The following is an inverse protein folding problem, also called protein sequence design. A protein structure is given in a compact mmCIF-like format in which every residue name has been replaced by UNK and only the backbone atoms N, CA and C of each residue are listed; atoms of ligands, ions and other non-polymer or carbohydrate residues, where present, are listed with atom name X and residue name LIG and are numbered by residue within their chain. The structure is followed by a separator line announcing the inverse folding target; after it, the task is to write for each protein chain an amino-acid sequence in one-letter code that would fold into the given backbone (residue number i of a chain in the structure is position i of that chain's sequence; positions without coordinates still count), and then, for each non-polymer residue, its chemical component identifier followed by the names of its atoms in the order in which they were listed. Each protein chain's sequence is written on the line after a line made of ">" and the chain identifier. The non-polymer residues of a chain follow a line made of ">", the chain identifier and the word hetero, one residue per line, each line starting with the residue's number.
data_IF_756341084317
#
_entry.id   IF_756341084317
#
_cell.length_a   1.000
_cell.length_b   1.000
_cell.length_c   1.000
_cell.angle_alpha   90.00
_cell.angle_beta   90.00
_cell.angle_gamma   90.00
#
_symmetry.space_group_name_H-M   'P 1'
#
loop_
_entity.id
_entity.type
_entity.pdbx_description
1 polymer ?
#
# COMPACT_ATOMS: atom_id res chain seq x y z
N UNK A 1 -20.28 11.78 -50.77
CA UNK A 1 -21.10 11.54 -51.88
C UNK A 1 -20.30 10.00 -52.10
N UNK A 2 -21.91 9.22 -52.04
CA UNK A 2 -22.56 8.66 -52.75
C UNK A 2 -22.54 8.40 -53.82
N UNK A 3 -22.79 7.23 -54.98
CA UNK A 3 -23.67 6.37 -53.96
C UNK A 3 -24.49 5.23 -54.34
N UNK A 4 -25.06 4.16 -53.78
CA UNK A 4 -26.04 3.02 -55.22
C UNK A 4 -26.97 4.13 -54.84
N UNK A 5 -27.90 4.26 -56.23
CA UNK A 5 -28.49 3.27 -56.42
C UNK A 5 -28.62 2.69 -58.09
N UNK A 6 -29.52 1.65 -58.21
CA UNK A 6 -31.39 1.44 -58.00
C UNK A 6 -31.62 0.30 -58.57
N UNK A 7 -32.73 0.30 -57.93
CA UNK A 7 -33.66 -0.92 -58.09
C UNK A 7 -35.14 -0.25 -58.92
N UNK A 8 -35.27 -0.90 -60.01
CA UNK A 8 -36.71 -0.64 -60.98
C UNK A 8 -37.42 -2.22 -60.57
N UNK A 9 -38.64 -1.12 -59.78
CA UNK A 9 -39.98 -2.38 -59.64
C UNK A 9 -40.95 -2.71 -60.98
N UNK A 10 -41.69 -3.54 -61.19
CA UNK A 10 -43.01 -3.70 -61.74
C UNK A 10 -43.56 -5.38 -61.28
N UNK A 11 -44.70 -5.17 -61.17
CA UNK A 11 -45.92 -5.07 -60.68
C UNK A 11 -46.77 -5.75 -59.92
N UNK A 12 -47.92 -5.68 -59.41
CA UNK A 12 -49.33 -6.51 -58.49
C UNK A 12 -50.36 -6.29 -59.60
N UNK A 13 -51.28 -7.57 -59.99
CA UNK A 13 -52.18 -7.85 -58.69
C UNK A 13 -52.58 -8.69 -59.63
N UNK A 14 -53.38 -10.48 -59.26
CA UNK A 14 -54.91 -10.11 -58.33
C UNK A 14 -55.14 -11.71 -57.61
N UNK A 15 -55.35 -11.91 -56.27
CA UNK A 15 -56.82 -11.37 -55.58
C UNK A 15 -57.64 -12.25 -56.08
N UNK A 16 -58.08 -13.53 -55.02
CA UNK A 16 -59.16 -13.97 -55.05
C UNK A 16 -59.22 -14.46 -53.69
N UNK A 17 -60.45 -13.91 -52.61
CA UNK A 17 -60.73 -13.76 -51.47
C UNK A 17 -61.51 -15.35 -50.84
N UNK A 18 -61.14 -16.08 -50.39
CA UNK A 18 -62.20 -17.00 -49.86
C UNK A 18 -61.88 -17.91 -48.21
N UNK A 19 -61.78 -17.28 -47.35
CA UNK A 19 -62.26 -17.61 -45.82
C UNK A 19 -61.96 -18.81 -45.51
N UNK A 20 -60.83 -18.84 -44.27
CA UNK A 20 -61.31 -19.34 -42.94
C UNK A 20 -62.47 -19.80 -42.89
N UNK A 21 -62.42 -21.16 -41.87
CA UNK A 21 -61.40 -20.70 -39.92
C UNK A 21 -60.13 -21.43 -40.17
N UNK A 22 -59.12 -21.24 -39.34
CA UNK A 22 -58.81 -20.96 -38.36
C UNK A 22 -58.87 -21.93 -37.10
N UNK A 23 -58.15 -22.90 -36.86
CA UNK A 23 -57.98 -23.49 -35.47
C UNK A 23 -56.77 -23.59 -35.13
N UNK A 24 -56.46 -22.84 -33.67
CA UNK A 24 -55.22 -22.51 -33.32
C UNK A 24 -54.86 -23.91 -33.28
N UNK A 25 -54.66 -24.56 -33.59
CA UNK A 25 -53.28 -25.93 -32.57
C UNK A 25 -52.35 -25.80 -32.13
N UNK A 26 -51.96 -25.97 -30.77
CA UNK A 26 -51.19 -25.13 -29.96
C UNK A 26 -49.85 -25.76 -30.11
N UNK A 27 -49.03 -24.71 -30.57
CA UNK A 27 -47.61 -24.59 -30.51
C UNK A 27 -46.73 -25.63 -29.24
N UNK A 28 -47.50 -27.23 -29.11
CA UNK A 28 -46.90 -28.31 -28.04
C UNK A 28 -45.02 -27.57 -28.41
N UNK A 29 -44.51 -28.04 -27.54
CA UNK A 29 -42.70 -27.28 -27.15
C UNK A 29 -42.36 -28.94 -28.16
N UNK A 30 -41.68 -28.97 -29.29
CA UNK A 30 -41.49 -30.16 -29.46
C UNK A 30 -40.63 -30.48 -28.68
N UNK A 31 -40.93 -32.00 -27.96
CA UNK A 31 -39.61 -32.59 -27.66
C UNK A 31 -38.49 -32.82 -28.78
N UNK A 32 -37.56 -32.56 -27.98
CA UNK A 32 -36.29 -33.15 -29.15
C UNK A 32 -36.52 -34.19 -29.51
N UNK A 33 -36.46 -34.27 -31.26
CA UNK A 33 -36.91 -34.97 -32.28
C UNK A 33 -36.43 -36.62 -31.67
N UNK A 34 -36.92 -37.38 -31.19
CA UNK A 34 -36.37 -38.97 -30.23
C UNK A 34 -35.67 -39.71 -32.28
N UNK A 35 -34.63 -39.64 -31.65
CA UNK A 35 -33.42 -40.16 -33.26
C UNK A 35 -33.98 -41.89 -33.05
N UNK A 36 -35.01 -41.98 -33.70
CA UNK A 36 -35.53 -44.01 -34.25
C UNK A 36 -34.91 -44.57 -34.69
N UNK A 37 -34.05 -44.06 -35.42
CA UNK A 37 -32.92 -44.49 -36.17
C UNK A 37 -31.94 -45.49 -35.10
N UNK A 38 -31.41 -46.97 -35.65
CA UNK A 38 -30.59 -47.43 -34.90
C UNK A 38 -29.13 -46.95 -34.95
N UNK A 39 -29.08 -46.45 -33.21
CA UNK A 39 -27.48 -45.57 -32.72
C UNK A 39 -26.02 -46.83 -33.07
N UNK A 40 -25.66 -46.83 -34.04
CA UNK A 40 -24.44 -47.22 -34.19
C UNK A 40 -23.28 -46.51 -33.76
N UNK A 41 -21.94 -47.42 -33.55
CA UNK A 41 -20.99 -46.18 -33.02
C UNK A 41 -19.43 -46.20 -34.32
N UNK A 42 -19.56 -47.15 -35.26
CA UNK A 42 -18.71 -47.33 -36.20
C UNK A 42 -19.22 -47.58 -37.84
N UNK A 43 -19.54 -46.74 -38.39
CA UNK A 43 -20.15 -46.63 -40.26
C UNK A 43 -19.16 -47.60 -40.59
N UNK A 44 -17.99 -48.09 -41.07
CA UNK A 44 -17.42 -49.18 -41.67
C UNK A 44 -18.25 -50.63 -41.08
N UNK A 45 -18.57 -50.65 -39.71
CA UNK A 45 -19.23 -51.80 -39.20
C UNK A 45 -20.67 -52.25 -39.76
N UNK A 46 -21.35 -51.03 -40.03
CA UNK A 46 -22.43 -51.27 -40.86
C UNK A 46 -22.11 -51.56 -42.41
N UNK A 47 -21.65 -50.92 -42.83
CA UNK A 47 -21.13 -51.33 -44.19
C UNK A 47 -20.90 -53.02 -44.45
N UNK A 48 -20.05 -53.53 -43.53
CA UNK A 48 -19.60 -54.69 -43.90
C UNK A 48 -21.02 -55.86 -43.82
N UNK A 49 -21.49 -55.28 -42.26
CA UNK A 49 -22.85 -55.98 -42.60
C UNK A 49 -24.18 -55.96 -43.39
N UNK A 50 -23.80 -54.76 -44.12
CA UNK A 50 -24.86 -54.73 -45.55
C UNK A 50 -24.12 -55.81 -46.36
N UNK A 51 -23.18 -55.64 -46.77
CA UNK A 51 -22.27 -56.40 -47.84
C UNK A 51 -22.66 -57.60 -47.71
N UNK A 52 -22.26 -58.06 -46.16
CA UNK A 52 -22.91 -59.50 -45.69
C UNK A 52 -24.32 -59.83 -46.02
N UNK A 53 -25.01 -59.04 -46.15
CA UNK A 53 -26.36 -58.95 -46.07
C UNK A 53 -26.99 -59.37 -47.93
N UNK A 54 -26.04 -58.38 -48.74
CA UNK A 54 -25.83 -58.03 -50.37
C UNK A 54 -26.54 -59.23 -50.76
N UNK A 55 -25.28 -60.85 -50.43
CA UNK A 55 -25.78 -61.44 -50.73
C UNK A 55 -27.03 -62.88 -50.68
N UNK A 56 -27.68 -61.83 -49.93
CA UNK A 56 -29.12 -62.79 -49.80
C UNK A 56 -30.11 -61.75 -50.67
N UNK A 57 -30.02 -60.55 -51.17
CA UNK A 57 -30.85 -59.54 -52.00
C UNK A 57 -30.20 -60.38 -53.35
N UNK A 58 -28.82 -60.68 -53.49
CA UNK A 58 -28.71 -61.56 -54.76
C UNK A 58 -29.28 -63.06 -54.87
N UNK A 59 -29.36 -63.43 -54.10
CA UNK A 59 -30.47 -65.00 -54.22
C UNK A 59 -31.47 -64.68 -54.34
N UNK A 60 -32.32 -63.78 -54.31
CA UNK A 60 -33.58 -63.32 -54.91
C UNK A 60 -33.62 -63.20 -56.30
N UNK A 61 -32.49 -62.84 -56.99
CA UNK A 61 -32.30 -62.59 -58.41
C UNK A 61 -32.59 -63.86 -58.85
N UNK A 62 -32.66 -65.13 -58.13
CA UNK A 62 -32.60 -66.84 -58.72
C UNK A 62 -34.08 -67.37 -59.48
N UNK A 63 -34.97 -66.27 -58.61
CA UNK A 63 -36.34 -66.33 -58.99
C UNK A 63 -36.96 -65.61 -60.54
N UNK A 64 -36.29 -64.75 -60.91
CA UNK A 64 -36.66 -63.93 -61.46
C UNK A 64 -36.73 -63.99 -63.13
N UNK A 65 -37.20 -63.98 -64.33
CA UNK A 65 -36.49 -63.90 -65.56
C UNK A 65 -35.24 -62.87 -66.02
N UNK A 66 -34.45 -63.39 -67.10
CA UNK A 66 -33.22 -63.14 -67.52
C UNK A 66 -33.06 -61.98 -67.27
N UNK A 67 -33.97 -61.27 -68.69
CA UNK A 67 -34.23 -60.05 -68.60
C UNK A 67 -34.75 -59.06 -68.13
N UNK A 68 -35.15 -59.31 -66.76
CA UNK A 68 -35.30 -58.18 -66.06
C UNK A 68 -33.83 -58.53 -64.38
N UNK A 69 -33.57 -59.39 -64.52
CA UNK A 69 -32.77 -59.96 -63.43
C UNK A 69 -32.03 -58.47 -62.97
N UNK A 70 -30.82 -58.37 -63.54
CA UNK A 70 -30.03 -57.63 -63.26
C UNK A 70 -30.06 -56.45 -63.08
N UNK A 71 -31.32 -55.55 -63.58
CA UNK A 71 -32.11 -54.52 -63.28
C UNK A 71 -33.21 -54.17 -62.04
N UNK A 72 -33.53 -55.21 -61.91
CA UNK A 72 -34.01 -55.67 -60.75
C UNK A 72 -33.26 -56.23 -59.59
N UNK A 73 -32.45 -56.34 -59.79
CA UNK A 73 -31.30 -56.67 -58.78
C UNK A 73 -30.94 -55.56 -58.17
N UNK A 74 -30.27 -54.71 -59.00
CA UNK A 74 -29.33 -53.39 -58.98
C UNK A 74 -30.34 -52.13 -57.90
N UNK A 75 -31.91 -52.30 -58.45
CA UNK A 75 -32.60 -51.92 -58.00
C UNK A 75 -32.71 -52.29 -56.41
N UNK A 76 -33.14 -53.43 -56.04
CA UNK A 76 -33.62 -54.19 -54.62
C UNK A 76 -32.04 -53.74 -53.74
N UNK A 77 -30.86 -53.68 -54.83
CA UNK A 77 -29.72 -53.44 -53.88
C UNK A 77 -29.67 -52.06 -53.13
N UNK A 78 -29.62 -51.47 -54.34
CA UNK A 78 -29.62 -49.76 -53.96
C UNK A 78 -31.13 -49.51 -52.95
N UNK A 79 -32.14 -50.16 -53.06
CA UNK A 79 -33.08 -49.74 -51.95
C UNK A 79 -32.93 -50.20 -50.47
N UNK A 80 -32.46 -51.71 -50.56
CA UNK A 80 -31.93 -51.90 -49.44
C UNK A 80 -30.96 -51.22 -48.57
N UNK A 81 -30.21 -51.26 -49.08
CA UNK A 81 -28.98 -50.17 -48.90
C UNK A 81 -29.17 -48.77 -48.43
N UNK A 82 -29.87 -47.96 -49.45
CA UNK A 82 -30.68 -46.59 -48.79
C UNK A 82 -31.63 -46.77 -47.44
N UNK A 83 -32.46 -47.93 -47.24
CA UNK A 83 -33.42 -48.30 -46.19
C UNK A 83 -32.62 -48.38 -45.42
N UNK A 84 -31.58 -49.29 -45.02
CA UNK A 84 -30.76 -49.39 -43.99
C UNK A 84 -29.70 -47.81 -43.60
N UNK A 85 -29.40 -46.95 -44.90
CA UNK A 85 -28.69 -46.19 -43.99
C UNK A 85 -29.81 -45.00 -43.91
N UNK A 86 -30.98 -44.56 -44.24
CA UNK A 86 -31.86 -44.12 -43.18
C UNK A 86 -32.10 -44.44 -42.36
N UNK A 87 -32.45 -45.59 -41.95
CA UNK A 87 -32.68 -46.53 -40.86
C UNK A 87 -31.49 -46.23 -39.87
N UNK A 88 -30.13 -46.10 -39.84
CA UNK A 88 -29.55 -45.93 -38.88
C UNK A 88 -28.37 -44.26 -38.43
N UNK A 89 -28.29 -44.24 -37.41
CA UNK A 89 -27.34 -42.97 -37.22
C UNK A 89 -26.06 -43.21 -36.39
N UNK A 90 -25.02 -42.67 -37.00
CA UNK A 90 -23.78 -42.87 -36.65
C UNK A 90 -23.49 -42.27 -35.26
N UNK A 91 -22.98 -42.29 -34.36
CA UNK A 91 -22.86 -41.40 -33.35
C UNK A 91 -23.95 -40.10 -32.81
N UNK A 92 -25.09 -40.36 -33.74
CA UNK A 92 -26.16 -39.60 -33.81
C UNK A 92 -26.41 -38.44 -34.66
N UNK A 93 -25.67 -38.81 -35.90
CA UNK A 93 -25.09 -38.33 -36.79
C UNK A 93 -25.93 -38.91 -38.28
N UNK A 94 -26.35 -38.20 -39.33
CA UNK A 94 -26.93 -39.05 -40.14
C UNK A 94 -26.03 -39.36 -40.99
N UNK A 95 -26.40 -40.83 -41.73
CA UNK A 95 -25.32 -41.50 -42.81
C UNK A 95 -24.24 -40.50 -43.47
N UNK A 96 -24.88 -39.68 -44.45
CA UNK A 96 -24.33 -38.96 -45.29
C UNK A 96 -23.08 -38.22 -44.41
N UNK A 97 -23.46 -37.48 -43.01
CA UNK A 97 -22.98 -37.07 -42.33
C UNK A 97 -21.83 -37.49 -41.20
N UNK A 98 -22.05 -38.52 -41.21
CA UNK A 98 -21.33 -39.42 -40.45
C UNK A 98 -19.33 -39.48 -41.65
N UNK A 99 -18.57 -38.87 -40.67
CA UNK A 99 -17.44 -39.01 -41.01
C UNK A 99 -16.77 -40.86 -41.04
N UNK A 100 -16.13 -41.29 -42.46
CA UNK A 100 -15.20 -42.23 -41.95
C UNK A 100 -14.01 -42.08 -41.64
N UNK A 101 -13.78 -42.96 -40.25
CA UNK A 101 -12.83 -41.95 -39.74
C UNK A 101 -11.44 -43.21 -40.55
N UNK A 102 -11.76 -43.59 -41.24
CA UNK A 102 -11.25 -44.42 -42.57
C UNK A 102 -10.15 -43.09 -43.01
N UNK A 103 -8.74 -43.01 -42.30
CA UNK A 103 -7.76 -42.70 -42.19
C UNK A 103 -7.13 -42.99 -43.36
N UNK A 104 -6.52 -42.72 -44.37
CA UNK A 104 -5.42 -42.75 -45.59
C UNK A 104 -4.24 -43.00 -44.86
N UNK A 105 -3.41 -44.25 -45.64
CA UNK A 105 -2.16 -43.32 -45.21
C UNK A 105 -1.68 -42.75 -45.38
N UNK A 106 -2.22 -41.83 -46.64
CA UNK A 106 -1.22 -40.49 -47.39
C UNK A 106 -1.99 -39.80 -46.15
N UNK A 107 -3.06 -39.51 -45.67
CA UNK A 107 -2.75 -38.48 -44.69
C UNK A 107 -2.64 -38.67 -43.35
N UNK A 108 -2.28 -40.14 -42.82
CA UNK A 108 -1.38 -40.62 -41.70
C UNK A 108 0.16 -39.75 -42.05
N UNK A 109 0.70 -40.43 -43.36
CA UNK A 109 2.36 -39.65 -43.74
C UNK A 109 2.60 -38.40 -43.78
N UNK A 110 1.19 -37.21 -44.41
CA UNK A 110 1.24 -35.55 -44.06
C UNK A 110 1.19 -35.39 -42.86
N UNK A 111 0.83 -35.74 -41.58
CA UNK A 111 0.52 -35.92 -40.36
C UNK A 111 2.37 -35.77 -39.54
N UNK A 112 2.73 -37.88 -39.83
CA UNK A 112 3.88 -37.71 -39.67
C UNK A 112 5.22 -36.79 -39.87
N UNK A 113 5.02 -36.37 -41.46
CA UNK A 113 6.03 -35.25 -41.73
C UNK A 113 5.96 -33.93 -41.21
N UNK A 114 4.46 -33.33 -41.20
CA UNK A 114 4.54 -32.20 -40.47
C UNK A 114 4.61 -32.26 -38.56
N UNK A 115 4.81 -33.34 -38.47
CA UNK A 115 5.00 -33.63 -36.70
C UNK A 115 6.15 -33.85 -36.63
N UNK A 116 7.34 -34.71 -37.57
CA UNK A 116 8.55 -34.39 -37.50
C UNK A 116 9.18 -33.24 -37.62
N UNK A 117 8.65 -32.55 -38.16
CA UNK A 117 9.25 -30.47 -38.66
C UNK A 117 9.10 -30.34 -37.64
N UNK A 118 8.13 -30.33 -36.95
CA UNK A 118 7.60 -29.58 -35.32
C UNK A 118 8.28 -30.11 -34.04
N UNK A 119 8.62 -31.64 -33.83
CA UNK A 119 9.91 -31.84 -33.48
C UNK A 119 11.09 -31.50 -33.60
N UNK A 120 11.70 -31.33 -34.97
CA UNK A 120 12.66 -30.86 -35.10
C UNK A 120 13.26 -29.03 -34.60
N UNK A 121 12.27 -28.64 -35.02
CA UNK A 121 12.66 -27.26 -34.63
C UNK A 121 12.32 -27.36 -33.36
N UNK A 122 10.94 -27.61 -32.37
CA UNK A 122 10.81 -27.25 -31.01
C UNK A 122 12.05 -27.85 -30.41
N UNK A 123 12.75 -29.08 -30.65
CA UNK A 123 14.04 -29.43 -30.38
C UNK A 123 15.36 -28.58 -30.56
N UNK A 124 15.18 -27.93 -31.82
CA UNK A 124 16.65 -27.02 -32.39
C UNK A 124 15.94 -25.36 -31.66
N UNK A 125 14.83 -24.98 -31.05
CA UNK A 125 14.17 -23.47 -30.33
C UNK A 125 15.02 -24.30 -28.93
N UNK A 126 14.54 -25.28 -28.40
CA UNK A 126 15.15 -25.60 -27.38
C UNK A 126 16.77 -25.60 -26.78
N UNK A 127 17.45 -26.02 -27.57
CA UNK A 127 18.69 -26.12 -27.77
C UNK A 127 19.30 -24.99 -27.79
N UNK A 128 18.84 -24.16 -28.74
CA UNK A 128 19.42 -22.23 -29.06
C UNK A 128 19.15 -21.20 -28.77
N UNK A 129 17.72 -21.39 -28.30
CA UNK A 129 17.14 -19.55 -28.34
C UNK A 129 17.27 -19.99 -26.17
N UNK A 130 17.87 -20.64 -25.53
CA UNK A 130 18.47 -20.13 -24.31
C UNK A 130 19.35 -19.41 -24.41
N UNK A 131 20.38 -20.28 -24.95
CA UNK A 131 21.80 -19.72 -25.61
C UNK A 131 21.66 -18.10 -25.90
N UNK A 132 21.07 -17.92 -26.84
CA UNK A 132 21.18 -16.33 -27.69
C UNK A 132 20.27 -15.34 -26.44
N UNK A 133 18.84 -15.98 -25.84
CA UNK A 133 18.37 -14.83 -25.37
C UNK A 133 19.59 -14.63 -23.90
N UNK A 134 20.53 -15.61 -23.52
CA UNK A 134 21.49 -15.18 -22.12
C UNK A 134 22.20 -14.22 -22.68
N UNK A 135 22.99 -14.30 -24.26
CA UNK A 135 23.70 -13.54 -24.78
C UNK A 135 23.31 -12.21 -24.46
N UNK A 136 22.03 -11.90 -25.61
CA UNK A 136 21.56 -10.95 -25.41
C UNK A 136 21.33 -10.15 -24.06
N UNK A 137 20.91 -10.86 -22.71
CA UNK A 137 21.34 -10.68 -21.53
C UNK A 137 21.90 -9.93 -20.89
N UNK A 138 23.34 -10.86 -21.30
CA UNK A 138 24.37 -10.24 -21.12
C UNK A 138 24.93 -9.26 -21.00
N UNK A 139 24.84 -9.13 -22.71
CA UNK A 139 24.85 -7.57 -23.62
C UNK A 139 24.29 -6.55 -22.96
N UNK A 140 22.66 -6.74 -22.91
CA UNK A 140 22.04 -5.59 -22.09
C UNK A 140 22.39 -5.15 -20.50
N UNK A 141 22.61 -6.13 -19.76
CA UNK A 141 23.20 -5.99 -18.50
C UNK A 141 24.50 -5.35 -18.04
N UNK A 142 25.69 -6.04 -19.06
CA UNK A 142 26.61 -4.66 -19.46
C UNK A 142 26.70 -3.13 -19.92
N UNK A 143 25.62 -3.14 -20.63
CA UNK A 143 25.72 -1.77 -21.05
C UNK A 143 24.42 -1.04 -20.30
N UNK A 144 23.78 -1.57 -19.11
CA UNK A 144 23.37 -1.05 -17.99
C UNK A 144 24.26 -0.76 -16.88
N UNK A 145 25.67 -1.67 -16.71
CA UNK A 145 26.44 -1.30 -15.97
C UNK A 145 27.29 0.01 -16.32
N UNK A 146 27.65 -0.13 -17.39
CA UNK A 146 27.99 0.99 -17.95
C UNK A 146 27.76 2.12 -17.89
N UNK A 147 26.93 2.27 -18.49
CA UNK A 147 25.91 3.29 -18.18
C UNK A 147 25.89 3.85 -16.58
N UNK A 148 25.89 3.18 -15.81
CA UNK A 148 25.95 3.46 -14.39
C UNK A 148 27.04 3.77 -14.01
N UNK A 149 28.29 3.14 -14.72
CA UNK A 149 29.61 3.60 -14.41
C UNK A 149 30.00 5.60 -14.40
N UNK A 150 29.26 5.66 -15.78
CA UNK A 150 29.58 6.91 -16.68
C UNK A 150 28.53 8.18 -15.47
N UNK A 151 27.55 7.65 -14.81
CA UNK A 151 26.85 8.08 -13.53
C UNK A 151 27.84 8.73 -12.66
N UNK A 152 28.57 9.52 -12.85
CA UNK A 152 28.91 10.19 -11.26
C UNK A 152 27.62 11.32 -10.44
N UNK A 153 27.78 11.02 -9.26
CA UNK A 153 26.97 11.66 -8.49
C UNK A 153 27.03 13.38 -8.55
N UNK A 154 26.08 13.75 -9.42
CA UNK A 154 26.39 15.26 -9.62
C UNK A 154 26.37 16.23 -8.77
N UNK A 155 25.46 16.21 -7.39
CA UNK A 155 25.38 16.83 -6.00
C UNK A 155 26.39 16.26 -5.06
N UNK A 156 27.20 17.18 -5.09
CA UNK A 156 28.33 17.73 -4.18
C UNK A 156 26.66 18.54 -2.55
N UNK A 157 26.73 17.39 -1.09
CA UNK A 157 26.30 18.47 -0.69
C UNK A 157 26.57 20.27 -0.58
N UNK A 158 25.74 21.08 -1.15
CA UNK A 158 25.66 22.25 -0.80
C UNK A 158 25.97 22.90 0.60
N UNK A 159 27.29 23.01 1.41
CA UNK A 159 27.37 23.44 2.49
C UNK A 159 27.25 24.73 3.19
N UNK A 160 25.77 24.69 3.30
CA UNK A 160 25.08 26.02 4.00
C UNK A 160 26.19 26.54 5.36
N UNK A 161 26.64 27.71 5.19
CA UNK A 161 27.58 28.28 6.09
C UNK A 161 26.57 29.21 6.90
N UNK A 162 26.41 28.59 8.20
CA UNK A 162 25.65 29.45 8.47
C UNK A 162 26.54 31.22 9.25
N UNK A 163 25.17 32.13 9.16
CA UNK A 163 25.82 33.51 9.08
C UNK A 163 27.00 33.83 10.50
N UNK A 164 27.88 34.89 10.12
CA UNK A 164 28.97 34.72 11.20
C UNK A 164 29.11 36.11 11.91
N UNK A 165 28.47 36.48 12.54
CA UNK A 165 28.74 37.12 13.67
C UNK A 165 27.44 37.50 14.83
N UNK A 166 27.32 36.76 16.03
CA UNK A 166 26.69 36.66 17.44
C UNK A 166 27.69 37.42 18.31
N UNK A 167 28.69 37.62 18.05
CA UNK A 167 29.69 38.29 19.36
C UNK A 167 29.55 39.88 19.66
N UNK A 168 29.08 40.66 18.71
CA UNK A 168 28.62 42.13 19.23
C UNK A 168 27.14 41.68 19.62
N UNK A 169 26.40 40.92 19.68
CA UNK A 169 24.53 41.13 20.47
C UNK A 169 25.30 40.69 22.04
N UNK A 170 26.44 39.59 21.85
CA UNK A 170 26.99 38.92 23.06
C UNK A 170 27.60 40.10 24.04
N UNK A 171 28.40 40.81 23.20
CA UNK A 171 29.29 42.02 24.47
C UNK A 171 28.12 42.77 25.09
N UNK A 172 27.11 43.27 24.12
CA UNK A 172 26.26 43.84 24.20
C UNK A 172 25.37 43.45 25.56
N UNK A 173 24.59 42.29 25.52
CA UNK A 173 23.96 41.82 27.23
C UNK A 173 25.32 41.61 27.92
N UNK A 174 26.36 41.48 27.92
CA UNK A 174 27.50 40.99 28.91
C UNK A 174 27.55 42.97 29.64
N UNK A 175 27.89 43.91 29.03
CA UNK A 175 27.84 45.33 29.43
C UNK A 175 26.54 45.72 29.85
N UNK A 176 25.83 44.87 29.75
CA UNK A 176 23.81 45.84 30.24
C UNK A 176 23.95 44.54 31.36
N UNK A 177 24.33 43.21 32.14
CA UNK A 177 24.31 42.66 32.53
C UNK A 177 24.92 43.11 33.94
N UNK A 178 26.13 43.31 33.58
CA UNK A 178 27.41 44.48 34.76
C UNK A 178 26.45 45.38 35.35
N UNK A 179 26.30 46.39 34.35
CA UNK A 179 25.30 47.32 34.64
C UNK A 179 24.37 47.36 35.90
N UNK A 180 23.13 46.34 35.54
CA UNK A 180 22.51 45.62 36.11
C UNK A 180 22.63 45.18 37.47
N UNK A 181 24.15 44.48 37.08
CA UNK A 181 24.51 43.65 38.62
C UNK A 181 25.22 44.49 39.19
N UNK A 182 25.57 45.97 38.95
CA UNK A 182 26.51 46.89 39.83
C UNK A 182 25.07 47.50 40.87
N UNK A 183 23.58 47.74 39.64
CA UNK A 183 22.79 48.83 40.34
C UNK A 183 22.22 47.83 41.36
N UNK A 184 22.06 46.27 41.36
CA UNK A 184 21.69 45.35 42.37
C UNK A 184 22.51 45.54 43.71
N UNK A 185 23.62 45.44 43.57
CA UNK A 185 24.42 45.43 44.73
C UNK A 185 24.57 47.25 45.24
N UNK A 186 24.42 48.59 44.71
CA UNK A 186 24.54 49.15 45.33
C UNK A 186 23.51 49.62 46.28
N UNK A 187 21.84 49.00 45.26
CA UNK A 187 20.73 49.14 46.02
C UNK A 187 20.81 48.35 47.52
N UNK A 188 21.55 46.95 47.53
CA UNK A 188 21.62 46.15 48.32
C UNK A 188 23.19 46.76 49.83
N UNK A 189 23.32 47.85 49.14
CA UNK A 189 24.49 48.15 50.31
C UNK A 189 23.67 49.18 51.23
N UNK A 190 22.41 50.09 49.96
CA UNK A 190 21.91 51.67 50.44
C UNK A 190 20.57 51.18 51.49
N UNK A 191 19.71 49.52 51.24
CA UNK A 191 18.67 49.67 51.38
C UNK A 191 18.93 49.19 53.16
N UNK A 192 20.03 48.91 53.68
CA UNK A 192 20.20 48.79 55.32
C UNK A 192 20.23 50.14 56.18
N UNK A 193 21.13 51.12 55.25
CA UNK A 193 21.03 52.56 56.23
C UNK A 193 19.63 53.30 56.31
N UNK A 194 18.52 52.74 54.89
CA UNK A 194 17.62 52.94 54.80
C UNK A 194 16.59 52.40 56.11
N UNK A 195 16.61 51.30 56.53
CA UNK A 195 15.81 50.52 57.62
C UNK A 195 16.27 50.64 58.52
N UNK A 196 17.86 50.90 59.18
CA UNK A 196 17.95 51.46 59.71
C UNK A 196 17.65 53.19 60.02
N UNK A 197 17.62 54.42 59.30
CA UNK A 197 16.95 55.46 59.81
C UNK A 197 15.21 55.15 59.59
N UNK A 198 14.92 54.23 59.31
CA UNK A 198 13.22 54.11 59.71
C UNK A 198 12.99 53.33 60.86
N UNK A 199 13.97 52.49 61.79
CA UNK A 199 13.74 52.64 62.38
C UNK A 199 14.01 53.18 63.61
N UNK A 200 15.11 54.72 63.66
CA UNK A 200 15.74 55.89 64.12
C UNK A 200 14.25 56.33 64.51
N UNK A 201 14.10 56.83 63.03
CA UNK A 201 12.45 57.69 63.35
C UNK A 201 11.20 56.72 64.28
N UNK A 202 11.40 55.25 64.01
CA UNK A 202 9.83 54.52 64.84
C UNK A 202 10.18 54.56 66.44
N UNK A 203 11.89 54.62 66.71
CA UNK A 203 11.76 54.62 67.87
C UNK A 203 11.36 56.11 68.80
N UNK A 204 11.96 57.11 67.67
CA UNK A 204 11.54 58.25 68.51
C UNK A 204 10.27 58.78 68.69
N UNK A 205 9.12 58.21 67.16
CA UNK A 205 8.00 58.45 67.82
C UNK A 205 7.20 57.24 68.90
N UNK A 206 8.12 56.17 69.41
CA UNK A 206 7.53 55.51 70.57
C UNK A 206 8.05 55.94 71.61
N UNK A 207 9.03 57.01 71.74
CA UNK A 207 9.38 57.83 72.84
C UNK A 207 8.46 58.87 73.38
N UNK A 208 7.77 59.50 72.36
CA UNK A 208 7.75 60.89 72.33
C UNK A 208 6.10 61.05 73.55
N UNK A 209 5.64 59.82 73.64
CA UNK A 209 4.37 59.88 74.67
C UNK A 209 5.52 59.87 75.68
N UNK A 210 6.77 58.98 76.13
CA UNK A 210 7.13 58.96 77.36
C UNK A 210 7.90 60.44 78.03
N UNK A 211 8.38 61.20 77.00
CA UNK A 211 9.17 62.48 76.89
C UNK A 211 8.14 63.71 77.40
N UNK A 212 7.20 63.43 76.71
CA UNK A 212 5.64 64.66 77.04
C UNK A 212 5.36 64.16 78.54
N UNK A 213 4.87 63.20 79.51
CA UNK A 213 4.99 62.59 80.39
C UNK A 213 6.14 63.26 81.05
N UNK A 214 7.42 62.95 81.12
CA UNK A 214 8.54 62.92 81.13
C UNK A 214 8.32 64.98 81.56
N UNK A 215 8.29 66.04 80.89
CA UNK A 215 8.02 67.42 80.56
C UNK A 215 6.99 67.38 81.69
N UNK A 216 6.00 66.97 81.71
CA UNK A 216 4.69 67.13 82.30
C UNK A 216 5.21 66.81 83.62
N UNK A 217 5.83 65.68 84.06
CA UNK A 217 6.37 65.34 85.49
C UNK A 217 7.61 66.59 86.10
N UNK A 218 8.43 66.53 84.95
CA UNK A 218 8.98 67.65 84.96
C UNK A 218 8.38 69.15 85.46
N UNK A 219 7.52 69.57 84.92
CA UNK A 219 6.50 71.02 84.95
C UNK A 219 5.88 71.30 86.76
N UNK A 220 5.35 69.79 86.92
CA UNK A 220 4.96 69.36 88.04
C UNK A 220 5.36 69.41 89.86
N UNK A 221 7.21 68.70 89.10
CA UNK A 221 7.76 68.68 90.51
C UNK A 221 8.95 69.27 90.51
N UNK A 222 9.14 70.17 89.38
CA UNK A 222 10.22 71.57 89.41
C UNK A 222 9.90 72.55 90.23
N UNK A 223 8.70 73.15 90.47
CA UNK A 223 8.81 74.06 91.52
C UNK A 223 9.16 74.62 92.80
N UNK A 224 10.21 73.70 93.19
CA UNK A 224 10.99 73.69 94.12
C UNK A 224 12.13 73.42 94.77
N UNK A 225 13.15 73.96 94.00
CA UNK A 225 14.70 74.38 94.93
C UNK A 225 15.01 75.46 94.38
N UNK A 226 15.98 76.00 94.76
CA UNK A 226 16.72 77.53 94.72
C UNK A 226 17.93 77.32 94.75
N UNK A 227 18.81 77.00 93.41
CA UNK A 227 20.28 77.73 93.78
C UNK A 227 21.09 77.02 94.43
N UNK A 228 22.49 76.54 94.04
CA UNK A 228 23.67 76.64 94.83
C UNK A 228 24.70 75.79 93.41
N UNK A 229 25.94 76.78 93.11
CA UNK A 229 26.91 76.34 92.69
C UNK A 229 27.97 75.94 92.99
N UNK A 230 28.50 74.66 92.27
CA UNK A 230 29.80 74.14 92.18
C UNK A 230 30.43 73.36 91.19
N UNK A 231 31.71 74.00 90.59
CA UNK A 231 32.79 72.78 90.03
C UNK A 231 33.14 71.87 91.05
N UNK A 232 33.51 70.93 90.43
CA UNK A 232 35.03 70.33 90.48
C UNK A 232 34.77 69.33 89.78
N UNK A 233 36.48 68.96 89.07
CA UNK A 233 36.82 67.46 88.38
C UNK A 233 36.39 66.55 88.03
N UNK A 234 36.65 65.76 86.78
CA UNK A 234 37.34 64.73 86.68
C UNK A 234 36.74 63.13 87.54
N UNK A 235 36.34 62.10 87.39
CA UNK A 235 36.64 60.80 87.24
C UNK A 235 35.55 59.93 86.29
N UNK A 236 36.85 59.63 85.41
CA UNK A 236 37.30 57.74 85.48
C UNK A 236 36.47 56.68 86.11
N UNK A 237 36.05 55.88 85.08
CA UNK A 237 35.52 54.39 85.16
C UNK A 237 35.74 53.87 84.15
N UNK A 238 36.88 52.71 84.05
CA UNK A 238 36.98 52.17 83.83
C UNK A 238 35.78 50.57 83.88
N UNK A 239 35.54 50.20 82.76
CA UNK A 239 34.81 48.75 82.80
C UNK A 239 35.36 47.84 82.03
N UNK A 240 35.52 46.81 82.12
CA UNK A 240 36.86 45.40 81.84
C UNK A 240 35.33 44.64 81.85
N UNK A 241 34.90 43.48 81.00
CA UNK A 241 34.37 42.49 81.23
C UNK A 241 34.19 41.40 79.94
N UNK A 242 34.63 40.59 80.09
CA UNK A 242 34.29 39.04 78.93
C UNK A 242 34.95 38.20 80.32
N UNK A 243 34.21 36.63 79.74
CA UNK A 243 33.41 36.15 78.70
C UNK A 243 32.58 35.28 78.96
N UNK A 244 31.64 34.99 78.14
CA UNK A 244 31.33 33.66 78.45
C UNK A 244 30.97 32.98 76.79
N UNK A 245 31.34 30.94 77.09
CA UNK A 245 31.39 30.19 76.03
C UNK A 245 29.70 29.89 75.38
N UNK A 246 30.05 28.98 74.49
CA UNK A 246 29.51 27.88 73.92
C UNK A 246 27.90 27.78 73.15
N UNK A 247 27.96 27.37 72.06
CA UNK A 247 27.11 26.05 71.74
C UNK A 247 27.59 25.92 70.21
N UNK A 248 27.83 24.53 69.38
CA UNK A 248 28.45 24.29 68.86
C UNK A 248 26.60 23.55 67.80
N UNK A 249 26.86 24.08 66.46
CA UNK A 249 25.83 23.20 65.64
C UNK A 249 26.74 22.47 64.64
N UNK A 250 26.42 21.91 63.55
CA UNK A 250 26.85 20.70 63.28
C UNK A 250 27.24 21.25 61.37
N UNK A 251 27.96 20.84 60.93
CA UNK A 251 28.38 20.99 59.00
C UNK A 251 27.03 19.57 58.52
N UNK A 252 26.60 20.35 57.56
CA UNK A 252 26.39 19.24 56.53
C UNK A 252 26.46 19.39 55.20
N UNK A 253 27.32 18.48 54.78
CA UNK A 253 27.71 18.38 53.93
C UNK A 253 27.28 17.48 53.21
N UNK A 254 26.17 17.24 51.84
CA UNK A 254 25.33 16.45 51.04
C UNK A 254 25.70 16.76 49.96
N UNK A 255 27.15 15.64 49.30
CA UNK A 255 27.74 15.46 48.57
C UNK A 255 26.40 14.44 47.74
N UNK A 256 25.87 14.96 46.76
CA UNK A 256 24.87 14.15 46.15
C UNK A 256 25.61 13.68 44.91
N UNK A 257 26.16 12.56 45.17
CA UNK A 257 26.75 11.73 43.77
C UNK A 257 26.28 11.20 42.85
N UNK A 258 26.11 11.41 41.55
CA UNK A 258 26.00 10.69 41.11
C UNK A 258 26.46 9.36 40.11
N UNK A 259 25.22 8.32 40.36
CA UNK A 259 26.27 7.10 40.14
C UNK A 259 26.43 7.14 38.38
N UNK A 260 27.59 6.47 38.15
CA UNK A 260 27.33 5.95 36.79
C UNK A 260 28.32 4.41 36.69
N UNK A 261 27.81 4.07 36.06
CA UNK A 261 28.30 1.95 35.77
C UNK A 261 27.20 1.81 34.79
N UNK A 262 27.74 0.48 34.24
CA UNK A 262 27.63 0.40 32.91
C UNK A 262 26.33 -0.15 32.42
N UNK A 263 25.50 0.00 31.11
CA UNK A 263 24.91 -1.00 30.07
C UNK A 263 25.38 -0.96 29.20
N UNK A 264 26.46 -1.87 28.99
CA UNK A 264 26.93 -2.85 27.62
C UNK A 264 25.62 -3.44 27.04
N UNK A 265 24.90 -3.51 26.39
CA UNK A 265 23.58 -4.26 25.64
C UNK A 265 23.08 -3.75 24.31
N UNK A 266 24.31 -4.44 23.50
CA UNK A 266 24.45 -4.75 22.60
C UNK A 266 22.90 -5.61 22.36
N UNK A 267 22.73 -5.65 20.73
CA UNK A 267 21.07 -6.50 20.29
C UNK A 267 19.98 -6.43 20.71
N UNK A 268 19.62 -4.87 20.03
CA UNK A 268 18.38 -5.20 19.31
C UNK A 268 18.38 -4.71 17.86
N UNK A 269 18.08 -6.17 16.66
CA UNK A 269 17.81 -5.16 15.47
C UNK A 269 16.68 -5.54 15.50
N UNK A 270 15.74 -4.03 15.38
CA UNK A 270 14.75 -3.95 14.94
C UNK A 270 14.49 -3.67 12.85
N UNK A 271 13.98 -4.62 12.48
CA UNK A 271 13.34 -5.28 11.19
C UNK A 271 12.78 -3.68 10.74
N UNK A 272 13.21 -3.88 8.91
CA UNK A 272 12.45 -2.56 8.08
C UNK A 272 11.24 -2.98 8.06
N UNK A 273 10.35 -1.51 8.55
CA UNK A 273 9.35 -1.42 8.31
C UNK A 273 9.07 -1.09 6.72
N UNK A 274 8.23 -2.17 6.32
CA UNK A 274 7.48 -2.16 4.57
C UNK A 274 6.73 -0.46 4.59
N UNK A 275 7.41 0.36 3.47
CA UNK A 275 6.50 1.54 3.09
C UNK A 275 4.77 0.78 3.01
N UNK A 276 3.26 1.28 3.52
CA UNK A 276 2.50 1.09 2.85
C UNK A 276 2.40 1.95 1.74
N UNK A 277 1.92 1.86 0.25
CA UNK A 277 1.41 2.80 -0.52
C UNK A 277 0.49 2.97 -0.19
N UNK A 278 0.25 4.64 0.00
CA UNK A 278 -1.32 5.32 -0.42
C UNK A 278 -1.10 5.95 -2.09
N UNK A 279 -2.56 5.02 -2.79
CA UNK A 279 -2.47 5.48 -4.06
C UNK A 279 -4.10 6.75 -3.39
N UNK A 280 -3.37 8.14 -3.98
CA UNK A 280 -4.55 9.27 -4.11
C UNK A 280 -4.71 9.17 -5.56
N UNK A 281 -5.62 8.90 -6.48
CA UNK A 281 -5.90 8.98 -7.68
C UNK A 281 -6.78 10.84 -7.61
N UNK A 282 -5.94 11.28 -8.57
CA UNK A 282 -5.99 12.61 -9.38
C UNK A 282 -6.38 13.13 -10.43
#
# INVERSE_FOLDING_TARGET
>A
MAGNPEAVPVSASQDQDARTPSDSQASVPASPAEDFRVRCTLKRAVAEVMEQCGRFVQELGAALPEDVRDLALRDAQWTFESAVQENVSIKGQAWQEATDHCLMDADIKVLEDEFDELIVDVATKRRQYPRRILESIIKTLKAQHESLKQYRPVVHPLDLRCDPDPASHVESLKCRGDAIAKQISDAMKALPALIEQGDGFSQVLKMQPVIQLQRINQEVFSSCCRRADTKPDKSVTQIETTPTETAARKASNIVLKRKHAPSDCSQRKRYPLRLKKINLDG
#
